data_IF_704547719839
#
_entry.id   IF_704547719839
#
_cell.length_a   1.000
_cell.length_b   1.000
_cell.length_c   1.000
_cell.angle_alpha   90.00
_cell.angle_beta   90.00
_cell.angle_gamma   90.00
#
_symmetry.space_group_name_H-M   'P 1'
#
loop_
_entity.id
_entity.type
_entity.pdbx_description
1 polymer ?
#
# COMPACT_ATOMS: atom_id res chain seq x y z
N UNK A 1 9.42 -9.82 6.05
CA UNK A 1 8.63 -10.62 6.75
C UNK A 1 7.22 -10.42 5.70
N UNK A 2 6.70 -11.54 4.67
CA UNK A 2 5.70 -11.18 3.61
C UNK A 2 4.69 -11.51 4.47
N UNK A 3 3.27 -11.46 3.66
CA UNK A 3 1.96 -11.53 3.68
C UNK A 3 1.26 -12.31 2.72
N UNK A 4 -0.10 -13.01 2.69
CA UNK A 4 -0.43 -13.77 1.64
C UNK A 4 -1.56 -12.21 1.18
N UNK A 5 -1.23 -12.22 -0.04
CA UNK A 5 -1.84 -11.15 -0.62
C UNK A 5 -3.53 -11.80 -0.45
N UNK A 6 -4.34 -12.59 -0.55
CA UNK A 6 -5.69 -12.97 0.17
C UNK A 6 -5.29 -12.90 1.61
N UNK A 7 -5.66 -12.16 2.23
CA UNK A 7 -6.13 -12.35 4.07
C UNK A 7 -6.88 -13.31 4.64
N UNK A 8 -7.54 -13.78 3.65
CA UNK A 8 -8.66 -14.87 4.08
C UNK A 8 -8.18 -16.40 4.13
N UNK A 9 -6.85 -16.79 3.26
CA UNK A 9 -5.86 -17.73 2.94
C UNK A 9 -5.03 -18.17 4.31
N UNK A 10 -5.35 -18.69 5.30
CA UNK A 10 -3.95 -18.86 5.63
C UNK A 10 -3.01 -19.85 5.66
N UNK A 11 -2.95 -20.37 5.02
CA UNK A 11 -1.99 -21.41 4.20
C UNK A 11 -0.53 -20.71 4.43
N UNK A 12 0.82 -21.42 5.44
CA UNK A 12 1.80 -21.03 4.92
C UNK A 12 2.85 -20.59 3.64
N UNK A 13 2.12 -22.28 2.74
CA UNK A 13 2.89 -21.98 1.58
C UNK A 13 1.90 -21.30 0.42
N UNK A 14 1.35 -20.68 0.80
CA UNK A 14 0.31 -19.47 -0.64
C UNK A 14 1.60 -19.01 -1.59
N UNK A 15 0.97 -19.08 -2.62
CA UNK A 15 2.56 -18.88 -3.56
C UNK A 15 2.27 -17.23 -3.59
N UNK A 16 1.35 -16.74 -3.72
CA UNK A 16 1.29 -15.16 -4.26
C UNK A 16 1.54 -14.36 -2.73
N UNK A 17 2.84 -13.74 -2.26
CA UNK A 17 2.83 -12.88 -0.85
C UNK A 17 3.29 -11.57 -1.47
N UNK A 18 2.96 -10.59 -0.85
CA UNK A 18 2.92 -9.42 -0.80
C UNK A 18 4.08 -8.65 -0.07
N UNK A 19 4.91 -7.62 0.39
CA UNK A 19 5.24 -7.05 1.71
C UNK A 19 4.48 -6.39 2.54
N UNK A 20 4.35 -6.53 3.87
CA UNK A 20 3.79 -5.96 4.31
C UNK A 20 3.87 -4.39 4.34
N UNK A 21 2.94 -3.60 4.57
CA UNK A 21 2.78 -1.97 4.30
C UNK A 21 3.63 -1.33 5.33
N UNK A 22 4.06 -0.28 5.22
CA UNK A 22 5.02 0.33 5.50
C UNK A 22 4.68 1.79 5.66
N UNK A 23 3.47 2.13 6.65
CA UNK A 23 3.14 3.67 6.66
C UNK A 23 3.74 4.37 7.31
N UNK A 24 4.13 5.58 7.39
CA UNK A 24 5.03 6.90 7.66
C UNK A 24 3.66 7.98 7.79
N UNK A 25 3.65 8.26 8.99
CA UNK A 25 2.78 9.42 9.31
C UNK A 25 4.17 10.83 8.82
N UNK A 26 3.45 12.05 7.84
CA UNK A 26 4.17 12.92 7.73
C UNK A 26 3.40 14.50 8.17
N UNK A 27 3.90 15.79 8.80
CA UNK A 27 3.42 16.88 8.81
C UNK A 27 2.67 16.18 10.51
N UNK A 28 1.81 17.87 10.40
CA UNK A 28 0.90 17.49 11.98
C UNK A 28 -0.29 18.80 11.86
N UNK A 29 -1.19 18.59 12.57
CA UNK A 29 -2.52 19.79 12.57
C UNK A 29 -2.77 19.34 10.78
N UNK A 30 -3.65 20.64 10.01
CA UNK A 30 -4.19 20.67 9.00
C UNK A 30 -3.09 19.43 7.65
N UNK A 31 -2.13 19.53 7.41
CA UNK A 31 -0.94 19.14 6.49
C UNK A 31 -0.80 17.64 7.30
N UNK A 32 -1.31 17.11 7.86
CA UNK A 32 -0.78 15.27 8.34
C UNK A 32 -1.27 14.63 7.00
N UNK A 33 -0.76 13.76 6.55
CA UNK A 33 -0.32 12.77 5.67
C UNK A 33 0.08 11.29 5.77
N UNK A 34 -0.34 10.11 5.15
CA UNK A 34 0.04 9.04 5.64
C UNK A 34 1.09 8.48 4.01
N UNK A 35 2.12 8.43 4.52
CA UNK A 35 3.31 8.23 3.41
C UNK A 35 3.23 6.65 3.28
N UNK A 36 3.05 5.95 2.32
CA UNK A 36 3.62 4.52 2.15
C UNK A 36 4.71 4.77 1.42
N UNK A 37 5.75 4.05 1.99
CA UNK A 37 7.15 4.12 2.11
C UNK A 37 7.66 2.95 1.23
N UNK A 38 6.76 1.91 1.25
CA UNK A 38 7.11 0.64 0.04
C UNK A 38 6.44 0.16 -0.64
N UNK A 39 5.17 1.23 -1.35
CA UNK A 39 4.29 1.23 -2.34
C UNK A 39 4.30 0.53 -3.36
N UNK A 40 6.25 1.05 -3.74
CA UNK A 40 6.38 0.33 -4.93
C UNK A 40 6.69 -1.43 -5.36
N UNK A 41 7.47 -1.78 -4.31
CA UNK A 41 7.32 -3.59 -3.96
C UNK A 41 6.20 -3.43 -4.04
N UNK A 42 5.05 -3.17 -3.13
CA UNK A 42 3.56 -3.64 -2.96
C UNK A 42 2.94 -3.71 -4.10
N UNK A 43 3.22 -2.88 -5.02
CA UNK A 43 2.67 -2.92 -6.17
C UNK A 43 3.50 -3.74 -7.48
N UNK A 44 4.70 -4.03 -7.07
CA UNK A 44 4.88 -5.26 -8.03
C UNK A 44 4.40 -6.74 -7.81
N UNK A 45 4.02 -7.21 -6.35
CA UNK A 45 3.81 -7.92 -5.90
C UNK A 45 2.33 -8.15 -6.43
N UNK A 46 1.71 -7.36 -6.98
CA UNK A 46 0.35 -7.14 -7.21
C UNK A 46 0.57 -7.10 -9.19
N UNK A 47 1.28 -6.83 -9.42
CA UNK A 47 1.92 -6.70 -11.22
C UNK A 47 0.86 -5.50 -11.10
N UNK A 48 0.72 -4.43 -10.57
CA UNK A 48 0.22 -2.99 -10.99
C UNK A 48 1.13 -1.86 -10.29
N UNK A 49 0.72 -0.92 -11.36
CA UNK A 49 1.28 0.49 -11.07
C UNK A 49 0.81 1.31 -9.67
N UNK A 50 1.76 1.45 -8.79
CA UNK A 50 2.01 2.19 -8.00
C UNK A 50 0.68 3.44 -7.72
N UNK A 51 0.05 3.93 -8.91
CA UNK A 51 -0.31 4.88 -8.99
C UNK A 51 -1.34 4.40 -8.58
N UNK A 52 -1.83 2.97 -8.80
CA UNK A 52 -3.17 2.27 -8.90
C UNK A 52 -3.84 2.04 -7.53
N UNK A 53 -3.07 1.52 -6.74
CA UNK A 53 -3.14 0.90 -5.24
C UNK A 53 -3.74 2.39 -4.36
N UNK A 54 -2.67 3.25 -5.02
CA UNK A 54 -2.64 4.23 -3.98
C UNK A 54 -3.84 5.46 -3.96
N UNK A 55 -4.45 5.35 -5.45
CA UNK A 55 -5.36 5.97 -5.99
C UNK A 55 -6.44 5.27 -5.43
N UNK A 56 -6.59 4.02 -5.53
CA UNK A 56 -7.99 3.26 -4.55
C UNK A 56 -7.92 4.01 -3.23
N UNK A 57 -6.62 4.02 -2.54
CA UNK A 57 -6.42 4.38 -0.92
C UNK A 57 -7.48 5.91 -0.80
N UNK A 58 -6.91 6.96 -2.02
CA UNK A 58 -7.23 7.93 -1.98
C UNK A 58 -8.98 8.06 -2.06
N UNK A 59 -9.27 6.80 -2.93
CA UNK A 59 -10.92 6.76 -2.88
C UNK A 59 -11.62 6.22 -2.08
N UNK A 60 -11.17 5.65 -0.95
CA UNK A 60 -12.03 4.94 -0.65
C UNK A 60 -11.62 5.78 0.95
N UNK A 61 -10.58 6.46 1.45
CA UNK A 61 -10.41 7.20 2.37
C UNK A 61 -10.87 8.79 2.49
N UNK A 62 -11.71 8.86 1.20
CA UNK A 62 -11.82 9.94 1.23
C UNK A 62 -10.32 11.58 1.32
N UNK A 63 -9.21 11.27 0.74
CA UNK A 63 -8.01 11.42 0.62
C UNK A 63 -7.58 11.65 -0.68
N UNK A 64 -7.12 12.89 -0.31
CA UNK A 64 -6.07 13.28 -1.78
C UNK A 64 -4.36 12.52 -1.63
N UNK A 65 -4.45 12.14 -3.23
CA UNK A 65 -3.32 11.16 -3.24
C UNK A 65 -2.46 12.21 -4.12
N UNK A 66 -1.32 12.42 -3.89
CA UNK A 66 0.30 12.64 -4.26
C UNK A 66 0.79 11.84 -4.67
N UNK A 67 1.56 11.95 -5.59
CA UNK A 67 2.53 10.81 -6.74
C UNK A 67 3.95 11.99 -6.93
N UNK A 68 4.49 11.30 -6.46
CA UNK A 68 6.25 11.62 -6.97
C UNK A 68 6.98 10.39 -8.01
N UNK A 69 6.80 11.22 -9.26
CA UNK A 69 6.96 10.12 -10.44
C UNK A 69 8.51 10.28 -10.57
#
# INVERSE_FOLDING_TARGET
MSVNVNRSVSDQFYRYKMPRLIAKVEGKGNGIKTVIVNMVDVAKALNRPPTYPTKYFGCELGAQTQFDV
#
